data_IF_507246279780
#
_entry.id   IF_507246279780
#
_cell.length_a   1.000
_cell.length_b   1.000
_cell.length_c   1.000
_cell.angle_alpha   90.00
_cell.angle_beta   90.00
_cell.angle_gamma   90.00
#
_symmetry.space_group_name_H-M   'P 1'
#
loop_
_entity.id
_entity.type
_entity.pdbx_description
1 polymer ?
#
# COMPACT_ATOMS: atom_id res chain seq x y z
N UNK A 1 34.22 -6.90 -25.58
CA UNK A 1 33.78 -7.08 -23.89
C UNK A 1 33.71 -5.45 -23.89
N UNK A 2 32.13 -4.73 -23.70
CA UNK A 2 31.68 -3.58 -23.83
C UNK A 2 32.76 -2.58 -22.99
N UNK A 3 33.33 -1.72 -23.15
CA UNK A 3 34.02 -0.89 -21.98
C UNK A 3 33.32 0.39 -22.05
N UNK A 4 31.96 0.38 -21.83
CA UNK A 4 30.89 1.35 -21.43
C UNK A 4 30.19 1.27 -20.89
N UNK A 5 30.12 0.73 -19.70
CA UNK A 5 29.45 0.61 -18.01
C UNK A 5 30.35 2.03 -17.50
N UNK A 6 30.37 2.77 -17.60
CA UNK A 6 30.93 4.18 -16.68
C UNK A 6 30.39 5.18 -17.20
N UNK A 7 28.94 5.86 -16.86
CA UNK A 7 28.89 6.85 -17.50
C UNK A 7 29.42 8.20 -17.48
N UNK A 8 29.58 9.62 -18.30
CA UNK A 8 30.38 10.40 -18.45
C UNK A 8 29.97 10.89 -16.70
N UNK A 9 28.99 10.86 -16.51
CA UNK A 9 28.29 11.33 -14.93
C UNK A 9 29.30 10.99 -13.43
N UNK A 10 29.40 9.80 -13.97
CA UNK A 10 29.96 8.62 -13.08
C UNK A 10 32.03 9.08 -12.92
N UNK A 11 32.44 8.77 -14.11
CA UNK A 11 33.60 9.47 -14.97
C UNK A 11 34.32 10.97 -13.64
N UNK A 12 32.82 12.13 -13.97
CA UNK A 12 32.84 13.17 -13.29
C UNK A 12 33.35 13.64 -12.21
N UNK A 13 32.27 12.49 -11.33
CA UNK A 13 32.29 12.38 -10.02
C UNK A 13 33.77 11.39 -9.19
N UNK A 14 34.14 10.79 -10.28
CA UNK A 14 35.46 10.59 -9.67
C UNK A 14 36.70 11.01 -9.73
N UNK A 15 37.00 12.17 -10.49
CA UNK A 15 37.71 13.40 -10.41
C UNK A 15 37.70 14.50 -9.82
N UNK A 16 36.57 14.73 -8.77
CA UNK A 16 37.03 15.82 -8.22
C UNK A 16 36.55 16.83 -8.65
N UNK A 17 36.46 17.32 -9.97
CA UNK A 17 36.36 18.14 -10.58
C UNK A 17 35.13 19.56 -10.02
N UNK A 18 35.59 20.06 -9.68
CA UNK A 18 33.79 21.06 -9.06
C UNK A 18 33.26 21.84 -10.46
N UNK A 19 34.46 22.05 -11.39
CA UNK A 19 33.85 23.04 -12.94
C UNK A 19 33.35 22.10 -13.53
N UNK A 20 33.35 20.65 -13.96
CA UNK A 20 32.53 19.97 -14.84
C UNK A 20 31.64 19.78 -14.36
N UNK A 21 31.44 19.61 -12.56
CA UNK A 21 29.95 19.58 -12.51
C UNK A 21 29.04 20.83 -12.53
N UNK A 22 29.49 21.81 -12.54
CA UNK A 22 28.78 23.43 -12.88
C UNK A 22 28.87 23.28 -14.42
N UNK A 23 29.49 23.14 -14.95
CA UNK A 23 29.14 22.75 -16.66
C UNK A 23 28.22 21.96 -16.95
N UNK A 24 28.33 21.03 -16.73
CA UNK A 24 27.08 19.99 -17.11
C UNK A 24 25.60 20.36 -16.42
N UNK A 25 26.07 20.66 -15.16
CA UNK A 25 24.35 21.23 -14.45
C UNK A 25 24.21 22.05 -15.29
N UNK A 26 24.83 23.03 -15.94
CA UNK A 26 24.44 24.30 -17.12
C UNK A 26 23.76 23.66 -18.24
N UNK A 27 24.19 22.64 -18.56
CA UNK A 27 23.46 22.52 -20.02
C UNK A 27 22.94 21.04 -20.41
N UNK A 28 22.70 20.24 -18.92
CA UNK A 28 22.08 19.48 -18.47
C UNK A 28 20.43 20.12 -18.04
N UNK A 29 19.73 20.77 -18.79
CA UNK A 29 18.70 21.04 -18.34
C UNK A 29 17.46 19.75 -18.60
N UNK A 30 17.72 18.50 -19.07
CA UNK A 30 17.19 17.55 -18.58
C UNK A 30 18.52 16.37 -18.31
N UNK A 31 17.67 16.55 -16.70
CA UNK A 31 18.22 15.16 -15.75
C UNK A 31 17.67 13.91 -16.24
N UNK A 32 18.48 12.50 -16.66
CA UNK A 32 17.93 11.91 -17.22
C UNK A 32 17.20 10.96 -15.96
N UNK A 33 15.48 11.08 -16.43
CA UNK A 33 14.65 10.93 -15.72
C UNK A 33 14.15 9.39 -16.55
N UNK A 34 15.16 8.49 -15.46
CA UNK A 34 14.63 7.26 -15.68
C UNK A 34 13.36 6.86 -14.69
N UNK A 35 12.58 6.50 -15.95
CA UNK A 35 10.87 6.28 -15.82
C UNK A 35 10.23 5.66 -14.45
N UNK A 36 11.32 5.21 -13.94
CA UNK A 36 11.09 4.51 -12.81
C UNK A 36 10.84 4.95 -11.38
N UNK A 37 11.75 6.23 -11.62
CA UNK A 37 12.61 7.14 -10.26
C UNK A 37 11.62 8.57 -9.85
N UNK A 38 10.37 8.56 -10.94
CA UNK A 38 9.23 9.62 -10.23
C UNK A 38 7.81 8.79 -9.99
N UNK A 39 7.77 7.24 -9.61
CA UNK A 39 6.76 7.06 -9.49
C UNK A 39 6.72 6.95 -7.67
N UNK A 40 5.88 8.01 -7.07
CA UNK A 40 6.02 8.27 -5.70
C UNK A 40 5.46 7.16 -5.07
N UNK A 41 6.00 6.41 -4.17
CA UNK A 41 5.47 4.83 -3.77
C UNK A 41 3.85 4.98 -3.27
N UNK A 42 3.27 4.18 -3.65
CA UNK A 42 1.60 4.28 -3.58
C UNK A 42 1.20 3.58 -2.22
N UNK A 43 0.05 3.87 -1.61
CA UNK A 43 -0.43 3.32 -0.61
C UNK A 43 -0.16 2.00 -0.24
N UNK A 44 -0.66 1.00 -1.37
CA UNK A 44 -0.33 -0.25 -1.31
C UNK A 44 1.21 -1.18 -1.02
N UNK A 45 2.34 -0.06 -1.63
CA UNK A 45 3.82 -0.60 -1.43
C UNK A 45 4.01 0.06 -0.14
N UNK A 46 3.64 1.30 0.56
CA UNK A 46 3.67 1.13 2.04
C UNK A 46 3.08 0.44 2.70
N UNK A 47 2.07 -0.39 2.46
CA UNK A 47 1.29 -1.24 3.74
C UNK A 47 1.97 -2.34 3.55
N UNK A 48 2.41 -2.84 2.73
CA UNK A 48 3.41 -3.81 2.13
C UNK A 48 4.58 -4.22 3.17
N UNK A 49 5.26 -2.97 2.87
CA UNK A 49 6.57 -2.63 3.63
C UNK A 49 6.33 -3.08 5.22
N UNK A 50 4.86 -2.47 5.64
CA UNK A 50 4.59 -2.11 6.94
C UNK A 50 4.83 -1.17 7.81
N UNK A 51 5.34 0.05 6.75
CA UNK A 51 5.73 1.07 6.73
C UNK A 51 4.31 2.38 7.36
N UNK A 52 3.73 2.37 8.25
CA UNK A 52 2.67 3.11 8.70
C UNK A 52 3.04 4.37 8.82
N UNK A 53 4.43 4.82 8.76
CA UNK A 53 4.71 6.67 8.47
C UNK A 53 4.51 6.83 7.22
N UNK A 54 4.71 6.09 6.21
CA UNK A 54 4.93 6.37 5.07
C UNK A 54 3.44 6.08 4.39
N UNK A 55 2.67 5.55 5.27
CA UNK A 55 1.15 5.42 4.88
C UNK A 55 0.47 6.86 5.23
N UNK A 56 0.70 7.11 6.61
CA UNK A 56 0.18 8.26 7.05
C UNK A 56 0.53 9.60 6.21
N UNK A 57 1.81 9.73 5.53
CA UNK A 57 2.01 11.00 4.78
C UNK A 57 1.46 10.74 3.32
N UNK A 58 1.21 9.48 3.10
CA UNK A 58 0.81 9.40 1.43
C UNK A 58 -0.76 10.43 1.60
N UNK A 59 -1.24 9.61 2.51
CA UNK A 59 -2.92 9.91 3.40
C UNK A 59 -2.67 11.45 3.72
N UNK A 60 -2.04 11.80 3.48
CA UNK A 60 -1.85 13.74 3.91
C UNK A 60 -1.67 14.31 2.95
N UNK A 61 -1.15 13.71 1.90
CA UNK A 61 -0.69 14.82 0.41
C UNK A 61 -2.08 14.13 -0.31
N UNK A 62 -2.72 12.75 -0.81
CA UNK A 62 -3.64 12.41 -1.13
C UNK A 62 -4.43 11.01 -0.35
N UNK A 63 -5.08 12.30 0.02
CA UNK A 63 -6.51 11.24 0.86
C UNK A 63 -7.33 10.41 -0.35
N UNK A 64 -7.59 10.78 -0.85
CA UNK A 64 -8.17 9.67 -2.44
C UNK A 64 -7.66 8.14 -2.05
N UNK A 65 -6.29 8.34 -1.81
CA UNK A 65 -5.35 7.15 -1.97
C UNK A 65 -6.50 5.74 -0.96
N UNK A 66 -6.82 6.37 0.55
CA UNK A 66 -7.64 5.90 1.44
C UNK A 66 -9.11 4.55 0.73
N UNK A 67 -9.24 4.96 -0.71
CA UNK A 67 -10.60 4.11 -1.24
C UNK A 67 -9.94 3.96 -2.54
N UNK A 68 -8.60 4.01 -2.56
CA UNK A 68 -8.20 3.61 -3.99
C UNK A 68 -8.50 1.72 -4.10
N UNK A 69 -8.31 1.04 -5.17
CA UNK A 69 -7.64 -0.31 -5.41
C UNK A 69 -7.16 -0.75 -6.11
N UNK A 70 -6.07 -2.04 -5.88
CA UNK A 70 -5.01 -2.58 -5.98
C UNK A 70 -5.55 -3.30 -7.74
N UNK A 71 -4.78 -4.10 -8.77
CA UNK A 71 -5.04 -4.60 -9.74
C UNK A 71 -6.03 -5.96 -9.08
N UNK A 72 -6.23 -6.62 -8.03
CA UNK A 72 -7.09 -7.38 -7.24
C UNK A 72 -8.40 -7.05 -6.70
N UNK A 73 -8.61 -5.61 -7.02
CA UNK A 73 -9.80 -4.47 -6.80
C UNK A 73 -9.83 -4.51 -4.49
N UNK A 74 -8.65 -4.90 -4.43
CA UNK A 74 -8.46 -5.15 -2.80
C UNK A 74 -8.02 -3.38 -2.19
N UNK A 75 -9.07 -3.48 -1.86
CA UNK A 75 -8.48 -1.41 -0.51
C UNK A 75 -7.52 -1.67 0.27
N UNK A 76 -7.02 -0.42 0.39
CA UNK A 76 -6.20 -0.30 1.59
C UNK A 76 -6.31 -0.56 2.92
N UNK A 77 -7.26 -0.32 3.26
CA UNK A 77 -8.14 -1.23 4.44
C UNK A 77 -7.91 -2.37 4.52
N UNK A 78 -8.48 -3.51 3.31
CA UNK A 78 -7.97 -4.88 3.47
C UNK A 78 -6.68 -5.15 3.68
N UNK A 79 -6.12 -4.69 3.04
CA UNK A 79 -4.15 -4.67 3.11
C UNK A 79 -3.61 -4.61 4.05
N UNK A 80 -4.28 -3.49 5.08
CA UNK A 80 -4.05 -3.39 6.75
C UNK A 80 -4.72 -4.31 7.50
N UNK A 81 -5.64 -5.04 7.30
CA UNK A 81 -6.22 -5.77 7.96
C UNK A 81 -5.80 -7.06 7.86
N UNK A 82 -5.15 -7.55 6.96
CA UNK A 82 -4.10 -8.66 6.22
C UNK A 82 -2.93 -8.46 7.59
N UNK A 83 -2.17 -7.50 7.35
CA UNK A 83 -1.01 -7.12 7.58
C UNK A 83 -1.23 -6.98 9.48
N UNK A 84 -2.41 -7.05 10.01
CA UNK A 84 -2.70 -6.81 11.54
C UNK A 84 -2.11 -5.25 12.04
N UNK A 85 -2.22 -4.12 10.91
CA UNK A 85 -1.96 -2.70 11.57
C UNK A 85 -2.92 -2.03 12.14
N UNK A 86 -3.46 -2.34 13.22
CA UNK A 86 -4.20 -1.71 14.33
C UNK A 86 -3.87 -0.44 13.50
N UNK A 87 -3.32 0.14 14.29
CA UNK A 87 -3.08 1.80 13.51
C UNK A 87 -3.39 2.12 12.59
N UNK A 88 -3.11 1.72 11.46
CA UNK A 88 -3.19 2.05 9.86
C UNK A 88 -4.86 1.89 9.97
N UNK A 89 -5.42 0.52 9.96
CA UNK A 89 -6.78 0.41 9.99
C UNK A 89 -7.76 1.96 10.72
N UNK A 90 -7.33 2.03 11.71
CA UNK A 90 -8.04 3.57 12.61
C UNK A 90 -7.61 4.77 11.87
N UNK A 91 -6.62 4.89 11.29
CA UNK A 91 -6.15 6.07 10.10
C UNK A 91 -7.43 6.07 9.18
N UNK A 92 -7.33 4.96 8.61
CA UNK A 92 -7.91 4.98 7.60
C UNK A 92 -9.61 5.01 7.47
N UNK A 93 -9.87 4.33 8.69
CA UNK A 93 -11.52 4.48 8.73
C UNK A 93 -11.69 5.85 9.35
N UNK A 94 -10.76 6.57 9.82
CA UNK A 94 -10.52 8.32 10.68
C UNK A 94 -10.83 9.14 9.00
N UNK A 95 -10.06 8.86 8.48
CA UNK A 95 -10.04 8.90 7.04
C UNK A 95 -11.28 8.62 6.16
N UNK A 96 -11.98 7.95 6.39
CA UNK A 96 -13.69 7.60 5.57
C UNK A 96 -13.18 6.87 4.55
N UNK A 97 -12.69 6.09 5.03
CA UNK A 97 -12.05 4.23 4.32
C UNK A 97 -13.46 3.76 4.14
N UNK A 98 -13.66 2.82 3.03
CA UNK A 98 -15.05 2.06 2.45
C UNK A 98 -14.84 0.86 3.66
N UNK A 99 -15.58 0.68 4.51
CA UNK A 99 -15.47 -0.34 5.44
C UNK A 99 -15.56 -1.72 4.61
N UNK A 100 -17.21 -1.66 4.35
CA UNK A 100 -17.85 -2.61 3.65
C UNK A 100 -17.56 -3.00 2.05
N UNK A 101 -16.46 -2.39 1.34
CA UNK A 101 -16.01 -2.57 0.51
C UNK A 101 -14.81 -3.80 0.23
N UNK A 102 -16.09 -4.72 -1.49
CA UNK A 102 -15.78 -6.00 -1.31
C UNK A 102 -14.24 -6.24 -2.67
N UNK A 103 -13.44 -6.76 -2.53
CA UNK A 103 -12.36 -6.66 -3.38
C UNK A 103 -13.03 -7.48 -4.36
N UNK A 104 -12.35 -7.24 -5.95
CA UNK A 104 -12.47 -8.04 -6.97
C UNK A 104 -12.74 -9.58 -7.45
N UNK A 105 -11.88 -10.47 -6.52
CA UNK A 105 -11.37 -11.59 -6.58
C UNK A 105 -12.15 -12.60 -6.26
N UNK A 106 -12.43 -12.33 -4.66
CA UNK A 106 -12.70 -13.18 -3.60
C UNK A 106 -14.52 -12.49 -3.22
N UNK A 107 -14.45 -10.98 -3.64
CA UNK A 107 -15.87 -10.74 -3.15
C UNK A 107 -15.38 -10.37 -1.58
N UNK A 108 -14.12 -10.45 -0.70
CA UNK A 108 -13.85 -10.22 0.59
C UNK A 108 -13.78 -9.20 0.98
N UNK A 109 -14.84 -8.55 2.50
CA UNK A 109 -14.15 -7.24 3.09
C UNK A 109 -13.42 -7.29 3.56
N UNK A 110 -12.64 -6.39 4.15
CA UNK A 110 -11.46 -6.12 5.37
C UNK A 110 -11.88 -6.78 6.79
N UNK A 111 -13.20 -6.67 7.24
CA UNK A 111 -13.60 -7.69 8.35
C UNK A 111 -13.66 -9.09 8.17
N UNK A 112 -13.65 -9.93 6.89
CA UNK A 112 -13.19 -11.15 6.33
C UNK A 112 -11.73 -11.39 5.99
N UNK A 113 -11.12 -10.45 5.94
CA UNK A 113 -9.64 -10.49 5.71
C UNK A 113 -8.97 -10.88 7.38
N UNK A 114 -9.44 -9.65 8.24
CA UNK A 114 -9.01 -10.09 9.37
C UNK A 114 -9.09 -10.91 10.26
N UNK A 115 -10.41 -11.23 10.03
CA UNK A 115 -11.13 -12.33 10.14
C UNK A 115 -10.54 -13.61 10.25
N UNK A 116 -10.12 -13.90 8.67
CA UNK A 116 -9.55 -15.23 8.31
C UNK A 116 -8.06 -15.27 8.88
N UNK A 117 -7.50 -14.06 9.04
CA UNK A 117 -5.95 -13.65 9.47
C UNK A 117 -6.09 -13.91 11.23
N UNK A 118 -6.76 -14.05 11.79
CA UNK A 118 -7.47 -14.21 13.44
C UNK A 118 -6.72 -12.62 13.89
N UNK A 119 -6.82 -11.44 13.33
CA UNK A 119 -6.35 -10.00 13.64
C UNK A 119 -7.26 -9.45 14.78
N UNK A 120 -7.82 -10.58 15.93
CA UNK A 120 -9.03 -10.16 16.65
C UNK A 120 -9.30 -9.05 16.86
N UNK A 121 -8.30 -7.74 17.42
CA UNK A 121 -8.02 -6.33 17.64
C UNK A 121 -8.81 -5.51 16.22
N UNK A 122 -8.51 -6.32 15.26
CA UNK A 122 -9.10 -5.30 13.73
C UNK A 122 -10.14 -5.90 13.55
N UNK A 123 -11.04 -7.01 14.09
CA UNK A 123 -11.76 -7.62 14.12
C UNK A 123 -13.23 -6.75 14.74
N UNK A 124 -12.95 -6.63 16.17
CA UNK A 124 -13.23 -6.18 17.55
C UNK A 124 -13.49 -4.41 16.91
N UNK A 125 -12.59 -3.70 16.23
CA UNK A 125 -12.42 -2.34 16.05
C UNK A 125 -13.16 -2.15 14.73
N UNK A 126 -13.54 -3.14 13.33
CA UNK A 126 -14.47 -2.85 12.24
C UNK A 126 -15.71 -3.04 12.49
N UNK A 127 -16.11 -3.88 13.30
CA UNK A 127 -17.33 -4.26 14.49
C UNK A 127 -17.93 -3.03 15.21
N UNK A 128 -17.07 -2.47 15.52
CA UNK A 128 -17.29 -1.21 16.43
C UNK A 128 -17.31 -0.20 15.95
N UNK A 129 -17.41 0.26 14.19
CA UNK A 129 -17.41 0.98 13.12
C UNK A 129 -18.29 0.25 12.47
N UNK A 130 -19.31 -0.39 12.59
CA UNK A 130 -20.18 -0.97 11.90
C UNK A 130 -19.89 -1.54 10.76
N UNK A 131 -19.02 -2.33 10.57
CA UNK A 131 -19.33 -3.37 9.51
C UNK A 131 -20.24 -4.32 9.13
N UNK A 132 -20.48 -4.38 8.11
CA UNK A 132 -21.83 -5.44 7.67
C UNK A 132 -21.36 -6.81 7.51
N UNK A 133 -21.84 -7.19 9.02
CA UNK A 133 -21.21 -8.95 9.16
C UNK A 133 -22.37 -10.08 8.30
N UNK A 134 -22.92 -9.05 7.69
CA UNK A 134 -23.86 -10.10 6.59
C UNK A 134 -23.50 -10.38 5.15
N UNK A 135 -22.69 -9.32 4.88
CA UNK A 135 -21.89 -9.17 3.40
C UNK A 135 -21.51 -10.52 3.20
N UNK A 136 -21.49 -10.91 1.99
CA UNK A 136 -20.80 -12.64 1.11
C UNK A 136 -19.91 -12.61 0.56
N UNK A 137 -19.45 -13.28 0.25
CA UNK A 137 -18.05 -13.31 -0.35
C UNK A 137 -18.61 -14.33 -1.97
N UNK A 138 -18.02 -14.56 -2.91
CA UNK A 138 -18.76 -14.58 -3.78
C UNK A 138 -19.02 -16.76 -3.33
N UNK A 139 -18.06 -17.57 -2.99
CA UNK A 139 -18.47 -18.54 -2.11
C UNK A 139 -19.60 -18.68 -1.44
N UNK A 140 -20.03 -17.65 -1.00
CA UNK A 140 -21.33 -17.37 -0.13
C UNK A 140 -20.80 -17.48 1.00
N UNK A 141 -19.94 -17.54 1.59
CA UNK A 141 -19.49 -17.26 3.02
C UNK A 141 -19.43 -15.44 3.51
N UNK A 142 -19.87 -15.57 4.72
CA UNK A 142 -19.98 -14.01 5.67
C UNK A 142 -18.57 -14.40 6.39
N UNK A 143 -18.24 -13.10 7.16
CA UNK A 143 -16.79 -13.23 7.86
C UNK A 143 -17.44 -14.26 9.19
N UNK A 144 -18.49 -14.43 9.77
CA UNK A 144 -18.70 -15.58 10.30
C UNK A 144 -18.29 -17.34 10.02
N UNK A 145 -18.44 -17.73 9.08
CA UNK A 145 -18.33 -18.77 8.33
C UNK A 145 -16.81 -19.25 8.04
N UNK A 146 -16.15 -17.75 7.65
CA UNK A 146 -14.74 -18.05 7.28
C UNK A 146 -14.23 -18.72 9.10
N UNK A 147 -14.86 -18.34 10.17
CA UNK A 147 -14.14 -18.50 11.46
C UNK A 147 -14.36 -20.08 11.73
N UNK A 148 -15.49 -20.96 11.56
CA UNK A 148 -15.79 -22.08 11.25
C UNK A 148 -14.74 -22.93 10.66
N UNK A 149 -14.23 -22.61 9.64
CA UNK A 149 -13.15 -23.42 8.43
C UNK A 149 -11.99 -23.24 9.15
N UNK A 150 -11.71 -22.60 9.57
CA UNK A 150 -10.02 -22.14 10.48
C UNK A 150 -9.75 -22.66 11.99
N UNK A 151 -11.11 -23.15 12.11
CA UNK A 151 -11.05 -24.10 13.64
C UNK A 151 -11.37 -25.48 13.56
N UNK A 152 -11.47 -26.19 12.47
CA UNK A 152 -11.44 -27.36 12.13
C UNK A 152 -9.91 -27.96 12.02
N UNK A 153 -9.37 -28.36 12.89
CA UNK A 153 -7.88 -28.98 12.84
C UNK A 153 -8.16 -30.33 11.70
#
# INVERSE_FOLDING_TARGET
>A
MNVLSKTAFELAMQLKQRDVKAYLDSITTVRPQTDDERRRPDVFSALKLGNSQLVKEILEEDPAQVNSSNQEGASPLMMAAVSGQLEVVQLMVDKNADIDKQDGVHGWTALMQATYHGNKDIVKYLLSQGADVNLRAKNGYTAFDLVMLLNDP
#
